data_IF_285973176790
#
_entry.id   IF_285973176790
#
_cell.length_a   1.000
_cell.length_b   1.000
_cell.length_c   1.000
_cell.angle_alpha   90.00
_cell.angle_beta   90.00
_cell.angle_gamma   90.00
#
_symmetry.space_group_name_H-M   'P 1'
#
loop_
_entity.id
_entity.type
_entity.pdbx_description
1 polymer ?
#
# COMPACT_ATOMS: atom_id res chain seq x y z
N UNK A 1 16.17 -3.90 29.79
CA UNK A 1 15.78 -4.46 28.31
C UNK A 1 14.33 -4.93 29.29
N UNK A 2 12.99 -3.90 28.57
CA UNK A 2 11.77 -4.34 29.12
C UNK A 2 11.01 -4.18 27.78
N UNK A 3 10.65 -5.44 27.57
CA UNK A 3 9.64 -5.63 26.57
C UNK A 3 8.26 -5.13 26.77
N UNK A 4 7.78 -3.84 25.83
CA UNK A 4 6.54 -3.59 26.16
C UNK A 4 5.63 -4.32 24.93
N UNK A 5 4.46 -4.70 25.48
CA UNK A 5 3.48 -5.58 25.01
C UNK A 5 2.73 -4.84 24.78
N UNK A 6 2.45 -4.05 24.15
CA UNK A 6 0.95 -2.89 23.32
C UNK A 6 1.43 -3.05 22.21
N UNK A 7 1.94 -3.78 21.04
CA UNK A 7 1.45 -3.80 19.91
C UNK A 7 0.96 -5.09 19.46
N UNK A 8 -0.55 -5.07 20.43
CA UNK A 8 -1.42 -5.90 20.19
C UNK A 8 -2.62 -5.00 18.31
N UNK A 9 -2.22 -5.13 17.20
CA UNK A 9 -2.67 -4.20 16.20
C UNK A 9 -4.20 -5.11 16.47
N UNK A 10 -5.68 -4.72 16.41
CA UNK A 10 -6.72 -5.73 16.55
C UNK A 10 -6.56 -6.54 15.04
N UNK A 11 -6.49 -7.52 15.18
CA UNK A 11 -6.51 -8.42 14.13
C UNK A 11 -8.11 -8.36 13.93
N UNK A 12 -8.80 -7.48 13.60
CA UNK A 12 -9.96 -7.84 13.02
C UNK A 12 -9.88 -8.92 11.97
N UNK A 13 -10.03 -10.26 12.44
CA UNK A 13 -10.40 -11.22 11.64
C UNK A 13 -11.66 -11.22 10.94
N UNK A 14 -11.34 -9.86 10.16
CA UNK A 14 -12.58 -9.79 9.01
C UNK A 14 -12.16 -11.22 7.98
N UNK A 15 -12.64 -11.91 7.92
CA UNK A 15 -12.93 -12.79 7.07
C UNK A 15 -12.46 -12.07 5.63
N UNK A 16 -12.25 -12.56 4.72
CA UNK A 16 -12.24 -11.77 3.28
C UNK A 16 -13.55 -12.56 2.66
N UNK A 17 -13.87 -11.39 2.43
CA UNK A 17 -15.49 -11.64 1.52
C UNK A 17 -15.05 -12.81 0.80
N UNK A 18 -15.91 -13.84 0.54
CA UNK A 18 -16.16 -15.15 -0.48
C UNK A 18 -16.40 -14.64 -1.92
N UNK A 19 -16.92 -13.80 -1.99
CA UNK A 19 -16.96 -13.17 -3.23
C UNK A 19 -15.71 -12.67 -3.96
N UNK A 20 -14.76 -11.72 -3.18
CA UNK A 20 -13.36 -11.46 -3.26
C UNK A 20 -12.73 -12.21 -3.22
N UNK A 21 -12.09 -13.46 -2.74
CA UNK A 21 -11.50 -14.56 -3.02
C UNK A 21 -11.70 -15.21 -4.41
N UNK A 22 -12.83 -15.32 -4.52
CA UNK A 22 -13.62 -15.73 -5.78
C UNK A 22 -13.16 -14.75 -6.65
N UNK A 23 -13.09 -13.85 -7.26
CA UNK A 23 -12.65 -13.06 -7.40
C UNK A 23 -10.96 -13.03 -8.11
N UNK A 24 -10.29 -12.95 -6.95
CA UNK A 24 -8.77 -13.30 -6.70
C UNK A 24 -8.58 -14.19 -7.18
N UNK A 25 -9.00 -15.67 -6.96
CA UNK A 25 -9.11 -16.81 -7.79
C UNK A 25 -9.37 -16.81 -9.07
N UNK A 26 -10.45 -16.65 -9.57
CA UNK A 26 -10.27 -16.18 -11.16
C UNK A 26 -9.32 -15.24 -11.82
N UNK A 27 -8.50 -14.68 -11.26
CA UNK A 27 -7.21 -13.83 -11.70
C UNK A 27 -6.08 -14.63 -11.72
N UNK A 28 -6.45 -15.77 -10.67
CA UNK A 28 -4.73 -16.08 -10.70
C UNK A 28 -4.85 -17.58 -11.35
N UNK A 29 -6.33 -17.74 -11.53
CA UNK A 29 -6.46 -18.82 -13.03
C UNK A 29 -5.42 -18.28 -14.42
N UNK A 30 -5.91 -17.07 -14.74
CA UNK A 30 -4.84 -16.39 -15.84
C UNK A 30 -3.54 -16.79 -16.52
N UNK A 31 -3.24 -17.04 -17.31
CA UNK A 31 -2.00 -17.30 -18.30
C UNK A 31 -1.10 -16.23 -17.56
N UNK A 32 0.20 -16.43 -17.22
CA UNK A 32 1.07 -15.79 -17.07
C UNK A 32 1.52 -14.33 -17.94
N UNK A 33 1.75 -15.19 -19.42
CA UNK A 33 1.35 -13.41 -20.31
C UNK A 33 0.20 -13.25 -20.45
N UNK A 34 -0.74 -13.38 -19.92
CA UNK A 34 -2.32 -12.62 -19.78
C UNK A 34 -2.32 -11.69 -18.42
N UNK A 35 -1.41 -12.00 -17.61
CA UNK A 35 -1.08 -11.25 -15.80
C UNK A 35 -0.31 -10.08 -16.21
N UNK A 36 0.58 -10.38 -16.98
CA UNK A 36 1.61 -9.56 -17.01
C UNK A 36 1.25 -8.70 -18.67
N UNK A 37 0.40 -9.01 -19.44
CA UNK A 37 -0.14 -8.00 -20.53
C UNK A 37 -1.36 -6.84 -20.21
N UNK A 38 -1.91 -7.40 -18.62
CA UNK A 38 -3.24 -6.78 -17.56
C UNK A 38 -2.44 -5.81 -16.68
N UNK A 39 -1.17 -6.14 -15.86
CA UNK A 39 -0.75 -6.21 -14.60
C UNK A 39 0.04 -4.45 -14.79
N UNK A 40 0.48 -3.85 -15.52
CA UNK A 40 0.89 -2.91 -15.82
C UNK A 40 -0.12 -1.64 -16.21
N UNK A 41 -0.48 -1.01 -15.32
CA UNK A 41 -1.72 0.08 -15.28
C UNK A 41 -0.51 1.44 -15.23
N UNK A 42 -0.30 1.97 -16.08
CA UNK A 42 0.27 3.41 -16.03
C UNK A 42 -0.97 4.35 -14.78
N UNK A 43 -0.75 4.44 -13.25
CA UNK A 43 -1.32 5.95 -12.96
C UNK A 43 -0.44 6.50 -12.61
N UNK A 44 -1.14 8.00 -12.46
CA UNK A 44 0.24 9.11 -12.13
C UNK A 44 0.08 8.60 -10.55
N UNK A 45 0.84 8.89 -10.08
CA UNK A 45 0.75 9.33 -8.75
C UNK A 45 1.22 10.68 -7.89
N UNK A 46 0.15 11.43 -7.95
CA UNK A 46 0.39 13.14 -7.61
C UNK A 46 1.43 12.95 -6.13
N UNK A 47 2.74 13.95 -6.82
CA UNK A 47 3.21 14.50 -5.92
C UNK A 47 4.69 13.49 -6.10
N UNK A 48 4.40 12.26 -6.10
CA UNK A 48 5.13 11.32 -6.17
C UNK A 48 5.78 11.20 -7.94
N UNK A 49 5.29 10.80 -8.44
CA UNK A 49 5.50 11.50 -9.85
C UNK A 49 5.88 12.74 -10.76
N UNK A 50 5.83 13.87 -9.82
CA UNK A 50 6.07 14.69 -10.36
C UNK A 50 7.74 15.71 -9.91
N UNK A 51 8.57 14.69 -9.24
CA UNK A 51 10.04 14.78 -9.31
C UNK A 51 11.04 13.99 -9.14
N UNK A 52 11.76 13.50 -9.64
CA UNK A 52 12.50 12.31 -9.88
C UNK A 52 12.82 11.40 -8.65
N UNK A 53 13.16 12.20 -7.58
CA UNK A 53 13.85 11.61 -6.12
C UNK A 53 13.25 12.63 -5.47
N UNK A 54 12.88 12.41 -3.99
CA UNK A 54 13.00 13.75 -2.96
C UNK A 54 13.94 12.88 -1.65
N UNK A 55 14.84 13.67 -0.63
CA UNK A 55 15.35 12.78 -0.19
C UNK A 55 15.42 13.52 1.46
N UNK A 56 15.56 12.43 2.73
CA UNK A 56 14.93 13.11 3.76
C UNK A 56 16.08 12.91 4.96
N UNK A 57 16.68 13.97 5.81
CA UNK A 57 17.60 13.39 6.93
C UNK A 57 17.21 12.05 7.77
N UNK A 58 15.77 12.32 7.97
CA UNK A 58 15.45 11.59 9.04
C UNK A 58 13.75 10.76 8.63
N UNK A 59 13.35 9.56 9.31
CA UNK A 59 12.31 8.71 8.82
C UNK A 59 11.30 9.73 9.06
N UNK A 60 11.42 10.62 10.61
CA UNK A 60 9.70 11.49 11.10
C UNK A 60 9.66 12.06 10.14
N UNK A 61 11.22 13.15 9.37
CA UNK A 61 10.84 14.06 8.17
C UNK A 61 9.99 13.75 6.84
N UNK A 62 10.44 12.20 6.76
CA UNK A 62 9.73 11.70 5.41
C UNK A 62 8.52 11.52 5.54
N UNK A 63 8.21 10.56 7.00
CA UNK A 63 6.46 10.92 8.01
C UNK A 63 5.56 11.66 7.51
N UNK A 64 6.30 12.78 8.27
CA UNK A 64 5.66 14.07 8.10
C UNK A 64 5.57 14.47 6.99
N UNK A 65 5.73 14.31 5.92
CA UNK A 65 6.35 15.13 4.86
C UNK A 65 5.10 14.31 3.99
N UNK A 66 5.02 12.66 4.43
CA UNK A 66 3.99 12.37 3.57
C UNK A 66 2.39 13.06 4.09
N UNK A 67 2.14 12.76 5.05
CA UNK A 67 0.82 13.31 5.84
C UNK A 67 0.55 14.57 5.70
N UNK A 68 1.29 14.95 4.85
CA UNK A 68 0.92 16.79 4.67
C UNK A 68 1.02 17.15 3.19
N UNK A 69 1.78 15.89 2.14
CA UNK A 69 1.89 16.00 0.81
C UNK A 69 1.53 14.86 -0.51
N UNK A 70 0.75 13.79 0.30
CA UNK A 70 0.99 12.26 -0.50
C UNK A 70 -1.00 12.35 0.05
N UNK A 71 -2.12 12.13 -1.26
CA UNK A 71 -3.43 11.44 -1.25
C UNK A 71 -3.56 10.80 0.08
N UNK A 72 -4.32 10.44 0.55
CA UNK A 72 -4.64 9.36 1.47
C UNK A 72 -4.39 8.17 0.74
N UNK A 73 -5.33 8.17 -0.04
CA UNK A 73 -5.36 6.40 -1.28
C UNK A 73 -4.11 5.91 -1.29
N UNK A 74 -3.06 6.74 -1.26
CA UNK A 74 -1.69 6.20 -1.92
C UNK A 74 -1.11 5.45 -0.58
N UNK A 75 -1.71 5.19 0.77
CA UNK A 75 -1.58 4.34 2.27
C UNK A 75 -0.07 4.46 2.71
N UNK A 76 0.37 6.20 2.19
CA UNK A 76 1.31 6.49 3.30
C UNK A 76 1.40 7.33 4.42
N UNK A 77 -0.42 8.05 4.63
CA UNK A 77 -0.32 8.46 6.00
C UNK A 77 -0.69 7.34 7.37
N UNK A 78 -0.54 8.29 8.60
CA UNK A 78 -0.62 7.14 9.39
C UNK A 78 -2.19 6.76 9.73
N UNK A 79 -2.27 5.22 9.88
CA UNK A 79 -3.45 4.59 10.04
C UNK A 79 -3.59 4.44 12.09
#
# INVERSE_FOLDING_TARGET
>A
MSHDPHLSLPHDSTEIPADWLAEFEAAARRPLSQRFRYSFIKTYKPVLDDEPFRSFDTTADYRQWCEENLPDWLGYGRV
#
